data_IF_477712074942
#
_entry.id   IF_477712074942
#
_cell.length_a   1.000
_cell.length_b   1.000
_cell.length_c   1.000
_cell.angle_alpha   90.00
_cell.angle_beta   90.00
_cell.angle_gamma   90.00
#
_symmetry.space_group_name_H-M   'P 1'
#
loop_
_entity.id
_entity.type
_entity.pdbx_description
1 polymer ?
#
# COMPACT_ATOMS: atom_id res chain seq x y z
N UNK A 1 0.07 -22.17 13.24
CA UNK A 1 -0.61 -21.09 12.15
C UNK A 1 -2.35 -20.90 12.35
N UNK A 2 -3.22 -20.07 12.81
CA UNK A 2 -4.44 -20.20 12.80
C UNK A 2 -4.86 -20.32 11.20
N UNK A 3 -5.41 -21.44 10.70
CA UNK A 3 -5.79 -21.91 9.45
C UNK A 3 -7.57 -21.72 9.13
N UNK A 4 -7.81 -21.03 7.78
CA UNK A 4 -8.95 -20.33 7.39
C UNK A 4 -9.49 -21.25 6.08
N UNK A 5 -10.13 -22.15 6.72
CA UNK A 5 -11.47 -23.00 5.26
C UNK A 5 -12.44 -22.01 4.91
N UNK A 6 -12.21 -21.98 3.88
CA UNK A 6 -13.43 -21.21 3.05
C UNK A 6 -14.32 -22.04 2.26
N UNK A 7 -15.80 -22.57 2.51
CA UNK A 7 -16.02 -24.02 1.86
C UNK A 7 -17.31 -22.75 0.80
N UNK A 8 -17.78 -23.54 -0.60
CA UNK A 8 -18.26 -23.27 -1.10
C UNK A 8 -18.07 -22.17 -2.27
N UNK A 9 -16.56 -21.29 -2.06
CA UNK A 9 -15.98 -20.14 -2.93
C UNK A 9 -16.76 -21.24 -4.70
N UNK A 10 -16.96 -20.23 -5.03
CA UNK A 10 -17.84 -20.15 -6.53
C UNK A 10 -16.56 -20.94 -7.16
N UNK A 11 -16.59 -21.51 -8.39
CA UNK A 11 -15.50 -21.88 -9.61
C UNK A 11 -15.13 -20.46 -10.27
N UNK A 12 -15.39 -19.63 -10.32
CA UNK A 12 -15.95 -18.63 -11.28
C UNK A 12 -15.17 -17.49 -10.37
N UNK A 13 -14.92 -17.10 -9.16
CA UNK A 13 -14.72 -16.84 -8.26
C UNK A 13 -12.83 -17.04 -7.79
N UNK A 14 -12.77 -18.71 -8.03
CA UNK A 14 -11.62 -19.21 -7.79
C UNK A 14 -10.87 -18.94 -8.83
N UNK A 15 -11.09 -19.18 -10.27
CA UNK A 15 -10.90 -18.46 -11.48
C UNK A 15 -10.44 -17.47 -11.41
N UNK A 16 -11.68 -16.79 -11.34
CA UNK A 16 -10.35 -14.88 -11.35
C UNK A 16 -9.27 -14.66 -10.58
N UNK A 17 -9.12 -15.44 -9.15
CA UNK A 17 -8.23 -15.14 -7.87
C UNK A 17 -6.71 -15.90 -8.39
N UNK A 18 -7.18 -17.25 -9.33
CA UNK A 18 -5.85 -17.69 -9.77
C UNK A 18 -5.10 -17.13 -11.18
N UNK A 19 -5.94 -16.01 -11.69
CA UNK A 19 -6.00 -15.48 -12.72
C UNK A 19 -4.84 -14.78 -12.70
N UNK A 20 -5.60 -13.65 -11.43
CA UNK A 20 -5.26 -12.56 -10.29
C UNK A 20 -3.74 -12.99 -10.09
N UNK A 21 -3.16 -14.12 -9.30
CA UNK A 21 -1.59 -14.69 -8.60
C UNK A 21 -1.32 -14.79 -9.74
N UNK A 22 -1.61 -15.63 -10.89
CA UNK A 22 -0.46 -16.12 -11.51
C UNK A 22 0.02 -14.47 -12.90
N UNK A 23 -0.91 -13.21 -12.89
CA UNK A 23 -0.93 -12.12 -13.38
C UNK A 23 0.23 -11.49 -12.68
N UNK A 24 0.26 -11.47 -11.26
CA UNK A 24 1.26 -10.93 -10.49
C UNK A 24 2.44 -11.81 -10.03
N UNK A 25 2.78 -13.06 -11.06
CA UNK A 25 4.26 -14.22 -10.50
C UNK A 25 3.87 -15.20 -9.37
N UNK A 26 2.78 -14.42 -9.08
CA UNK A 26 2.68 -15.05 -7.01
C UNK A 26 1.74 -16.62 -7.17
N UNK A 27 2.01 -17.21 -6.01
CA UNK A 27 1.03 -18.54 -5.43
C UNK A 27 -0.68 -17.83 -5.35
N UNK A 28 -1.71 -18.34 -5.45
CA UNK A 28 -2.83 -18.29 -5.11
C UNK A 28 -2.86 -18.37 -3.43
N UNK A 29 -2.22 -19.23 -3.00
CA UNK A 29 -1.87 -18.55 -1.16
C UNK A 29 -1.47 -17.07 -1.19
N UNK A 30 -0.41 -16.82 -1.42
CA UNK A 30 0.33 -15.72 -1.08
C UNK A 30 -0.85 -14.65 -1.98
N UNK A 31 -1.47 -14.36 -2.93
CA UNK A 31 -2.24 -13.58 -3.67
C UNK A 31 -3.73 -13.52 -1.91
N UNK A 32 -4.15 -14.63 -1.65
CA UNK A 32 -5.11 -14.41 -0.63
C UNK A 32 -4.71 -14.22 0.87
N UNK A 33 -3.92 -14.74 1.13
CA UNK A 33 -3.06 -13.61 2.12
C UNK A 33 -2.50 -12.31 2.09
N UNK A 34 -2.39 -11.52 0.97
CA UNK A 34 -2.36 -10.44 0.58
C UNK A 34 -3.59 -9.56 0.51
N UNK A 35 -4.64 -10.44 0.06
CA UNK A 35 -6.47 -9.59 0.16
C UNK A 35 -6.63 -9.81 1.42
N UNK A 36 -6.38 -10.65 2.03
CA UNK A 36 -7.14 -10.56 3.58
C UNK A 36 -6.17 -9.74 4.68
N UNK A 37 -5.14 -9.94 4.72
CA UNK A 37 -3.64 -8.21 4.94
C UNK A 37 -4.47 -6.93 4.70
N UNK A 38 -4.82 -7.10 3.28
CA UNK A 38 -5.36 -5.48 2.75
C UNK A 38 -6.74 -5.41 3.29
N UNK A 39 -7.67 -6.48 3.64
CA UNK A 39 -8.86 -6.30 3.47
C UNK A 39 -9.04 -6.02 5.41
N UNK A 40 -8.17 -6.69 6.18
CA UNK A 40 -8.09 -6.28 7.29
C UNK A 40 -7.31 -5.15 7.93
N UNK A 41 -6.91 -4.29 7.41
CA UNK A 41 -6.15 -2.93 7.01
C UNK A 41 -4.90 -2.99 7.80
N UNK A 42 -3.77 -4.52 7.60
CA UNK A 42 -2.44 -4.49 7.93
C UNK A 42 -1.68 -4.03 6.79
N UNK A 43 -2.12 -4.45 5.51
CA UNK A 43 -1.46 -3.04 4.25
C UNK A 43 -1.64 -2.11 4.90
N UNK A 44 -2.43 -1.20 5.65
CA UNK A 44 -2.78 0.45 6.06
C UNK A 44 -1.16 0.73 6.67
N UNK A 45 -0.32 0.42 5.43
CA UNK A 45 0.88 1.80 5.46
C UNK A 45 -0.24 2.60 5.20
N UNK A 46 -0.64 3.16 6.20
CA UNK A 46 -1.81 4.80 5.52
C UNK A 46 -0.65 5.81 5.82
N UNK A 47 -0.27 5.84 4.03
CA UNK A 47 0.45 6.72 3.97
C UNK A 47 -0.08 8.06 4.15
N UNK A 48 -1.28 8.53 4.85
CA UNK A 48 -1.86 9.72 4.34
C UNK A 48 -1.59 9.50 5.98
N UNK A 49 -2.26 8.81 7.35
CA UNK A 49 -1.61 9.04 8.05
C UNK A 49 -0.20 9.00 8.39
N UNK A 50 1.02 8.72 7.76
CA UNK A 50 2.46 8.87 7.83
C UNK A 50 2.43 9.75 7.72
N UNK A 51 1.97 10.45 6.41
CA UNK A 51 2.43 12.06 5.95
C UNK A 51 1.83 12.19 6.69
N UNK A 52 0.98 12.69 7.63
CA UNK A 52 0.25 13.44 8.83
C UNK A 52 0.95 13.81 10.00
N UNK A 53 1.84 12.26 9.97
CA UNK A 53 2.17 12.24 11.59
C UNK A 53 3.46 13.13 11.33
N UNK A 54 4.56 13.03 9.76
CA UNK A 54 5.05 13.80 9.23
C UNK A 54 5.32 15.21 9.42
N UNK A 55 4.03 15.65 9.06
CA UNK A 55 3.74 16.68 8.85
C UNK A 55 3.67 17.28 10.62
N UNK A 56 2.86 17.22 11.36
CA UNK A 56 3.01 17.31 12.61
C UNK A 56 4.01 17.13 13.41
N UNK A 57 5.06 16.71 12.98
CA UNK A 57 6.55 16.62 13.40
C UNK A 57 7.24 17.71 12.91
N UNK A 58 7.26 18.21 12.03
CA UNK A 58 7.77 19.23 10.86
C UNK A 58 7.25 20.56 11.53
N UNK A 59 5.74 20.64 11.62
CA UNK A 59 5.74 21.84 12.23
C UNK A 59 5.46 22.30 13.52
N UNK A 60 5.62 21.01 13.99
CA UNK A 60 6.24 21.30 16.08
C UNK A 60 7.73 21.75 15.61
N UNK A 61 8.55 21.55 15.12
CA UNK A 61 9.67 21.72 15.06
C UNK A 61 10.06 23.65 14.85
N UNK A 62 8.92 24.07 14.36
CA UNK A 62 9.20 25.50 14.40
C UNK A 62 9.90 26.04 13.15
N UNK A 63 10.35 24.89 12.17
CA UNK A 63 11.61 25.63 11.39
C UNK A 63 10.05 25.74 9.63
N UNK A 64 10.36 27.06 9.53
CA UNK A 64 10.04 26.92 8.14
C UNK A 64 10.40 26.50 7.18
N UNK A 65 9.62 25.47 6.23
CA UNK A 65 9.85 24.68 5.30
C UNK A 65 10.05 26.05 3.78
N UNK A 66 10.94 26.31 3.37
CA UNK A 66 10.43 26.85 1.97
C UNK A 66 10.36 26.06 1.01
N UNK A 67 9.10 26.50 0.00
CA UNK A 67 8.56 25.97 -1.31
C UNK A 67 9.82 25.88 -1.79
N UNK A 68 10.35 24.31 -2.47
CA UNK A 68 11.23 23.98 -2.82
C UNK A 68 11.76 23.54 -4.19
N UNK A 69 9.88 24.88 -5.12
CA UNK A 69 9.54 24.16 -6.69
C UNK A 69 10.95 25.49 -6.51
N UNK A 70 11.44 26.13 -6.66
CA UNK A 70 12.46 27.25 -7.12
C UNK A 70 13.64 27.10 -7.55
N UNK A 71 14.51 26.17 -6.25
CA UNK A 71 15.43 25.67 -6.17
C UNK A 71 15.25 24.46 -7.61
N UNK A 72 14.55 23.60 -7.43
CA UNK A 72 14.40 22.10 -8.62
C UNK A 72 13.96 22.87 -9.90
N UNK A 73 13.26 24.62 -10.29
CA UNK A 73 13.61 24.89 -11.47
C UNK A 73 15.32 25.54 -11.75
N UNK A 74 15.72 25.91 -11.17
CA UNK A 74 17.26 26.43 -11.10
C UNK A 74 18.30 25.11 -11.53
N UNK A 75 18.19 23.47 -10.84
CA UNK A 75 18.86 22.49 -11.50
C UNK A 75 18.11 21.86 -12.46
N UNK A 76 17.04 22.03 -13.24
CA UNK A 76 16.48 21.73 -14.49
C UNK A 76 17.01 22.22 -15.28
N UNK A 77 17.43 23.92 -15.24
CA UNK A 77 18.23 24.94 -16.10
C UNK A 77 19.49 24.90 -16.74
N UNK A 78 20.41 23.68 -15.25
CA UNK A 78 21.94 23.41 -15.66
C UNK A 78 22.36 22.52 -16.95
#
# INVERSE_FOLDING_TARGET
MPDVLIRNVSKEVLATLKQRAAAKGRSLQVELHKILEEAAGENDLDGVKMAADIRKKLLAGGKSYSDSVELIREDRER
#
